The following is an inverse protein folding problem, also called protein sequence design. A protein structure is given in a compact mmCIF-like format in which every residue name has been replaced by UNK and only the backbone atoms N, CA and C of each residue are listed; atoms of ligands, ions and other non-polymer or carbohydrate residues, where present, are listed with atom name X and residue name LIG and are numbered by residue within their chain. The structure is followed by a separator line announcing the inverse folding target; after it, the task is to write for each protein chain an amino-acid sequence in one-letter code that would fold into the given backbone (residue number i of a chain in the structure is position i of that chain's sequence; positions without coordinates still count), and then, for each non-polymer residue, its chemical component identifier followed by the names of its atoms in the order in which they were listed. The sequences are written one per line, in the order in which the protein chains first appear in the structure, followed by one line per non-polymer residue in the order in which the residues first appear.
data_IF_414639240363
#
_entry.id   IF_414639240363
#
_cell.length_a   1.000
_cell.length_b   1.000
_cell.length_c   1.000
_cell.angle_alpha   90.00
_cell.angle_beta   90.00
_cell.angle_gamma   90.00
#
_symmetry.space_group_name_H-M   'P 1'
#
loop_
_entity.id
_entity.type
_entity.pdbx_description
1 polymer ?
#
# COMPACT_ATOMS: atom_id res chain seq x y z
N UNK A 1 25.75 -43.43 -68.14
CA UNK A 1 26.94 -42.67 -67.50
C UNK A 1 26.42 -41.11 -66.97
N UNK A 2 26.30 -40.41 -65.89
CA UNK A 2 27.05 -41.21 -64.73
C UNK A 2 25.84 -40.74 -63.73
N UNK A 3 25.78 -41.85 -62.45
CA UNK A 3 26.61 -41.80 -61.18
C UNK A 3 26.70 -40.36 -60.47
N UNK A 4 26.08 -39.85 -59.55
CA UNK A 4 26.15 -40.65 -58.12
C UNK A 4 24.89 -39.89 -57.21
N UNK A 5 24.71 -39.96 -55.76
CA UNK A 5 24.31 -40.22 -54.87
C UNK A 5 24.98 -38.61 -53.40
N UNK A 6 24.39 -38.02 -53.27
CA UNK A 6 24.98 -37.19 -51.82
C UNK A 6 23.58 -37.33 -51.46
N UNK A 7 23.02 -37.70 -50.09
CA UNK A 7 22.44 -37.02 -48.84
C UNK A 7 23.68 -36.01 -48.40
N UNK A 8 23.36 -34.55 -47.79
CA UNK A 8 23.91 -33.77 -46.72
C UNK A 8 22.68 -33.07 -45.86
N UNK A 9 22.19 -33.43 -45.04
CA UNK A 9 21.19 -32.37 -44.13
C UNK A 9 21.99 -31.62 -42.94
N UNK A 10 21.36 -30.41 -43.16
CA UNK A 10 22.34 -29.45 -42.30
C UNK A 10 21.27 -28.27 -41.99
N UNK A 11 20.19 -29.30 -40.70
CA UNK A 11 20.24 -28.14 -40.09
C UNK A 11 21.40 -27.23 -39.50
N UNK A 12 20.66 -25.82 -40.03
CA UNK A 12 21.24 -24.13 -39.18
C UNK A 12 20.36 -23.90 -38.10
N UNK A 13 20.51 -24.50 -36.90
CA UNK A 13 19.54 -24.39 -35.90
C UNK A 13 19.91 -22.53 -35.86
N UNK A 14 18.84 -22.01 -36.10
CA UNK A 14 18.69 -20.75 -35.70
C UNK A 14 18.66 -20.63 -33.76
N UNK A 15 20.26 -20.12 -33.39
CA UNK A 15 20.06 -20.36 -31.64
C UNK A 15 21.34 -19.59 -31.61
N UNK A 16 21.02 -17.97 -32.03
CA UNK A 16 21.96 -16.79 -31.51
C UNK A 16 21.39 -15.74 -31.74
N UNK A 17 20.23 -15.56 -30.84
CA UNK A 17 19.42 -14.15 -30.02
C UNK A 17 19.57 -14.27 -28.23
N UNK A 18 20.42 -14.27 -27.43
CA UNK A 18 19.74 -14.23 -26.33
C UNK A 18 19.25 -12.99 -25.86
N UNK A 19 17.60 -13.40 -25.83
CA UNK A 19 16.59 -12.39 -25.02
C UNK A 19 16.87 -12.90 -23.82
N UNK A 20 17.78 -12.85 -23.15
CA UNK A 20 17.60 -12.93 -21.74
C UNK A 20 16.67 -11.96 -21.28
N UNK A 21 15.60 -12.05 -21.14
CA UNK A 21 14.30 -11.12 -20.77
C UNK A 21 14.65 -11.14 -19.39
N UNK A 22 15.23 -10.22 -18.63
CA UNK A 22 15.39 -9.40 -17.62
C UNK A 22 13.82 -9.23 -16.73
N UNK A 23 13.16 -8.48 -17.52
CA UNK A 23 12.07 -7.58 -17.54
C UNK A 23 11.14 -8.07 -16.16
N UNK A 24 10.99 -9.01 -16.47
CA UNK A 24 9.64 -9.79 -15.02
C UNK A 24 9.97 -10.11 -13.81
N UNK A 25 11.32 -10.25 -13.45
CA UNK A 25 11.61 -10.58 -12.28
C UNK A 25 11.98 -8.87 -11.41
N UNK A 26 13.23 -8.51 -11.92
CA UNK A 26 13.31 -6.51 -11.79
C UNK A 26 12.02 -6.32 -11.59
N UNK A 27 10.75 -6.13 -12.59
CA UNK A 27 9.74 -5.37 -12.04
C UNK A 27 8.77 -5.81 -10.95
N UNK A 28 8.75 -6.98 -10.53
CA UNK A 28 7.91 -7.73 -9.69
C UNK A 28 9.28 -7.44 -8.28
N UNK A 29 10.00 -6.94 -8.25
CA UNK A 29 11.13 -6.48 -6.97
C UNK A 29 10.61 -5.30 -6.60
N UNK A 30 10.76 -4.16 -7.77
CA UNK A 30 10.76 -2.78 -7.57
C UNK A 30 9.44 -2.45 -7.20
N UNK A 31 8.46 -3.86 -7.70
CA UNK A 31 7.02 -3.34 -7.24
C UNK A 31 6.90 -3.21 -5.46
N UNK A 32 7.20 -4.94 -5.12
CA UNK A 32 7.75 -5.31 -3.62
C UNK A 32 8.29 -4.01 -3.08
N UNK A 33 9.53 -3.51 -3.15
CA UNK A 33 10.38 -2.38 -3.01
C UNK A 33 9.42 -1.36 -2.28
N UNK A 34 8.71 -0.86 -3.66
CA UNK A 34 7.99 0.47 -3.19
C UNK A 34 6.59 0.20 -2.45
N UNK A 35 6.38 -0.87 -2.41
CA UNK A 35 5.15 -0.98 -1.43
C UNK A 35 5.71 -1.41 -0.09
N UNK A 36 6.93 -1.78 0.01
CA UNK A 36 7.47 -2.23 1.42
C UNK A 36 7.69 -0.42 2.01
N UNK A 37 8.34 0.40 1.10
CA UNK A 37 8.43 2.23 1.61
C UNK A 37 7.53 2.55 1.82
N UNK A 38 6.29 2.31 0.81
CA UNK A 38 5.06 3.03 1.40
C UNK A 38 4.46 2.68 2.39
N UNK A 39 4.80 0.84 2.59
CA UNK A 39 4.36 0.53 4.17
C UNK A 39 4.56 1.25 5.17
N UNK A 40 5.96 1.76 5.16
CA UNK A 40 6.76 2.58 5.99
C UNK A 40 6.64 3.57 6.23
N UNK A 41 6.18 4.62 5.63
CA UNK A 41 5.58 5.60 5.66
C UNK A 41 4.13 6.03 6.75
N UNK A 42 3.32 4.81 6.10
CA UNK A 42 2.20 4.98 6.82
C UNK A 42 2.11 4.42 8.62
N UNK A 43 3.05 3.38 8.56
CA UNK A 43 3.72 3.03 10.25
C UNK A 43 4.38 3.86 10.87
N UNK A 44 5.27 4.25 10.33
CA UNK A 44 6.09 6.14 10.85
C UNK A 44 4.66 6.92 11.40
N UNK A 45 3.56 7.27 9.96
CA UNK A 45 2.10 8.13 10.84
C UNK A 45 2.14 7.27 11.92
N UNK A 46 1.49 6.01 11.92
CA UNK A 46 1.11 5.40 12.68
C UNK A 46 1.53 5.39 14.44
N UNK A 47 2.71 4.92 14.09
CA UNK A 47 3.69 5.20 15.45
C UNK A 47 3.62 6.57 15.73
N UNK A 48 3.05 8.22 15.28
CA UNK A 48 3.57 8.92 15.78
C UNK A 48 2.03 9.47 15.98
N UNK A 49 1.02 8.98 16.19
CA UNK A 49 -0.19 9.17 16.66
C UNK A 49 -0.04 9.47 17.90
N UNK A 50 -0.41 10.23 18.78
CA UNK A 50 -0.29 10.64 19.97
C UNK A 50 -1.28 10.16 21.16
N UNK A 51 -1.20 9.06 22.11
CA UNK A 51 -2.31 9.01 23.46
C UNK A 51 -3.81 8.67 23.17
N UNK A 52 -4.03 8.53 24.00
CA UNK A 52 -5.48 7.75 23.48
C UNK A 52 -6.67 8.65 23.24
N UNK A 53 -7.24 7.98 22.47
CA UNK A 53 -8.44 8.90 22.06
C UNK A 53 -9.73 8.20 22.37
N UNK A 54 -11.05 9.08 21.78
CA UNK A 54 -12.14 8.78 21.97
C UNK A 54 -12.63 7.73 21.36
N UNK A 55 -12.51 8.23 20.55
CA UNK A 55 -12.84 7.19 18.81
C UNK A 55 -12.10 7.71 17.61
N UNK A 56 -12.49 6.74 16.44
CA UNK A 56 -11.28 6.65 15.24
C UNK A 56 -11.43 8.18 15.06
N UNK A 57 -12.35 9.16 14.86
CA UNK A 57 -12.26 10.57 14.16
C UNK A 57 -11.34 11.34 15.11
N UNK A 58 -10.63 11.05 16.38
CA UNK A 58 -9.64 11.59 16.65
C UNK A 58 -8.65 10.75 16.16
N UNK A 59 -8.24 10.11 16.16
CA UNK A 59 -6.99 9.32 15.36
C UNK A 59 -6.74 9.62 13.76
N UNK A 60 -8.25 10.01 13.24
CA UNK A 60 -8.03 10.68 12.04
C UNK A 60 -8.15 11.73 11.53
N UNK A 61 -8.46 13.05 12.50
CA UNK A 61 -8.24 14.06 12.87
C UNK A 61 -6.75 14.22 13.35
N UNK A 62 -5.76 13.89 13.84
CA UNK A 62 -4.70 13.83 14.36
C UNK A 62 -3.77 13.47 13.15
N UNK A 63 -4.01 11.78 12.17
CA UNK A 63 -3.22 11.63 11.27
C UNK A 63 -3.47 12.67 9.95
N UNK A 64 -4.72 13.70 10.08
CA UNK A 64 -4.37 14.46 9.31
C UNK A 64 -3.71 15.77 9.56
N UNK A 65 -3.51 16.50 10.75
CA UNK A 65 -2.94 16.92 11.84
C UNK A 65 -1.66 16.89 11.27
N UNK A 66 -1.12 15.67 11.68
CA UNK A 66 0.06 15.12 11.08
C UNK A 66 1.13 15.45 9.91
N UNK A 67 0.34 15.38 8.40
CA UNK A 67 0.37 15.71 7.73
C UNK A 67 1.44 15.16 6.86
N UNK A 68 1.55 13.55 7.11
CA UNK A 68 2.76 13.17 6.71
C UNK A 68 2.79 12.75 5.17
N UNK A 69 3.91 13.36 4.50
CA UNK A 69 4.10 13.43 2.94
C UNK A 69 3.93 11.91 1.99
N UNK A 70 3.47 12.37 1.34
CA UNK A 70 2.60 10.59 0.37
C UNK A 70 2.29 10.00 1.11
N UNK A 71 1.03 10.50 2.20
CA UNK A 71 0.07 9.32 2.79
C UNK A 71 -1.10 10.16 2.96
N UNK A 72 -2.23 10.12 1.97
CA UNK A 72 -3.23 10.47 2.17
C UNK A 72 -4.42 9.60 2.58
N UNK A 73 -5.36 10.07 3.97
CA UNK A 73 -6.32 9.40 4.31
C UNK A 73 -7.46 9.52 3.41
N UNK A 74 -7.90 7.78 3.24
CA UNK A 74 -8.92 7.83 2.05
C UNK A 74 -9.90 7.55 2.75
N UNK A 75 -10.39 6.88 4.12
CA UNK A 75 -11.30 5.88 4.89
C UNK A 75 -11.31 6.19 5.90
N UNK A 76 -12.53 6.17 6.74
CA UNK A 76 -12.86 5.92 8.04
C UNK A 76 -14.02 5.32 8.46
N UNK A 77 -13.92 3.94 8.87
CA UNK A 77 -14.62 3.35 9.64
C UNK A 77 -15.04 3.28 10.82
N UNK A 78 -16.13 3.19 11.44
CA UNK A 78 -16.34 3.36 12.84
C UNK A 78 -17.15 2.51 13.37
N UNK A 79 -16.82 1.45 13.99
CA UNK A 79 -18.06 0.30 14.67
C UNK A 79 -17.69 0.30 16.29
N UNK A 80 -18.89 -0.65 16.66
CA UNK A 80 -18.77 -0.87 18.22
C UNK A 80 -17.40 -1.91 18.15
N UNK A 81 -16.92 -2.07 18.95
CA UNK A 81 -15.89 -2.67 19.64
C UNK A 81 -16.49 -3.55 20.27
N UNK A 82 -15.98 -5.24 19.73
CA UNK A 82 -16.59 -6.47 20.56
C UNK A 82 -16.18 -6.10 21.83
N UNK A 83 -14.98 -6.19 21.95
CA UNK A 83 -14.84 -6.27 23.83
C UNK A 83 -14.20 -5.20 23.88
N UNK A 84 -14.28 -4.21 25.67
CA UNK A 84 -13.78 -3.41 26.01
C UNK A 84 -12.23 -2.75 25.79
N UNK A 85 -11.62 -3.62 25.26
CA UNK A 85 -10.17 -3.24 24.83
C UNK A 85 -9.90 -3.39 23.02
N UNK A 86 -10.80 -3.71 22.28
CA UNK A 86 -11.11 -4.35 21.47
C UNK A 86 -11.07 -3.44 20.05
N UNK A 87 -10.44 -3.29 19.02
CA UNK A 87 -10.66 -2.22 18.03
C UNK A 87 -12.24 -1.45 18.17
N UNK A 88 -12.59 -0.25 17.41
CA UNK A 88 -13.72 0.69 17.83
C UNK A 88 -14.20 0.85 16.04
N UNK A 89 -12.30 0.87 14.87
CA UNK A 89 -12.37 1.87 13.47
C UNK A 89 -11.19 1.28 13.20
N UNK A 90 -11.48 1.76 11.79
CA UNK A 90 -10.36 1.76 10.61
C UNK A 90 -10.07 2.92 10.04
N UNK A 91 -8.68 3.40 10.00
CA UNK A 91 -8.93 4.01 8.81
C UNK A 91 -8.02 3.59 7.80
N UNK A 92 -8.45 3.48 6.47
CA UNK A 92 -7.39 3.65 5.39
C UNK A 92 -6.71 5.05 4.51
N UNK A 93 -5.55 4.42 4.27
CA UNK A 93 -4.35 5.30 3.62
C UNK A 93 -4.25 4.95 2.55
N UNK A 94 -3.39 5.70 1.50
CA UNK A 94 -3.44 5.71 0.18
C UNK A 94 -1.81 6.39 0.10
N UNK A 95 -1.36 5.92 -0.67
CA UNK A 95 0.28 6.27 -1.03
C UNK A 95 0.81 6.40 -2.38
N UNK A 96 0.81 7.27 -3.10
CA UNK A 96 1.41 7.64 -4.31
C UNK A 96 2.67 6.89 -4.61
N UNK A 97 3.07 6.45 -5.70
CA UNK A 97 4.45 5.34 -5.88
C UNK A 97 5.21 6.91 -6.21
N UNK A 98 6.26 7.01 -5.62
CA UNK A 98 7.10 7.93 -6.56
C UNK A 98 7.69 7.37 -7.94
N UNK A 99 7.20 8.05 -9.19
CA UNK A 99 8.03 6.99 -10.34
C UNK A 99 9.16 7.37 -10.70
N UNK A 100 10.03 8.38 -10.30
CA UNK A 100 11.27 8.47 -10.33
C UNK A 100 11.96 8.03 -9.14
N UNK A 101 11.44 7.37 -8.52
CA UNK A 101 12.17 6.91 -7.17
C UNK A 101 12.31 4.86 -7.66
N UNK A 102 10.80 4.76 -8.49
CA UNK A 102 10.25 3.27 -8.54
C UNK A 102 9.79 3.62 -9.96
N UNK A 103 10.61 3.38 -10.92
CA UNK A 103 9.99 3.80 -12.44
C UNK A 103 9.06 2.68 -12.53
N UNK A 104 9.14 1.22 -12.70
CA UNK A 104 8.91 -0.28 -12.67
C UNK A 104 7.86 -0.40 -11.63
N UNK A 105 7.41 0.60 -11.21
CA UNK A 105 6.62 -0.02 -9.81
C UNK A 105 5.33 0.30 -10.52
N UNK A 106 4.75 0.57 -11.53
CA UNK A 106 3.87 1.30 -12.64
C UNK A 106 3.88 2.60 -11.65
N UNK A 107 2.27 3.35 -12.09
CA UNK A 107 1.94 4.77 -11.64
C UNK A 107 0.76 4.59 -10.57
N UNK A 108 0.68 3.17 -9.88
CA UNK A 108 -0.44 2.69 -8.70
C UNK A 108 -0.20 3.31 -7.79
N UNK A 109 -1.30 4.13 -6.89
CA UNK A 109 -1.03 3.90 -5.84
C UNK A 109 -0.92 2.90 -4.74
N UNK A 110 -0.56 2.51 -3.51
CA UNK A 110 -0.78 1.93 -2.72
C UNK A 110 -1.88 1.77 -1.39
N UNK A 111 -2.64 1.06 -1.02
CA UNK A 111 -3.11 1.35 0.02
C UNK A 111 -3.03 0.90 1.46
N UNK A 112 -3.56 0.97 2.22
CA UNK A 112 -3.36 0.48 3.82
C UNK A 112 -4.47 0.54 4.53
N UNK A 113 -4.71 -0.04 5.47
CA UNK A 113 -5.35 -0.12 6.53
C UNK A 113 -5.05 -0.25 7.89
N UNK A 114 -5.24 0.43 9.17
CA UNK A 114 -4.76 0.24 10.33
C UNK A 114 -6.16 0.10 11.23
N UNK A 115 -6.31 -0.91 12.34
CA UNK A 115 -7.28 -1.00 13.01
C UNK A 115 -6.61 -0.17 14.41
N UNK A 116 -8.10 0.93 15.31
CA UNK A 116 -7.51 1.34 16.53
C UNK A 116 -7.95 1.20 17.82
N UNK A 117 -7.77 0.77 18.50
CA UNK A 117 -8.57 0.57 20.07
C UNK A 117 -8.10 2.51 20.88
N UNK A 118 -8.65 2.51 21.87
CA UNK A 118 -8.25 2.90 22.90
C UNK A 118 -7.04 3.52 23.11
N UNK A 119 -6.13 2.42 22.95
CA UNK A 119 -4.56 2.64 23.09
C UNK A 119 -3.58 3.24 22.03
N UNK A 120 -4.45 2.98 20.87
CA UNK A 120 -4.02 3.17 19.78
C UNK A 120 -3.94 2.03 18.56
N UNK A 121 -2.95 1.95 18.16
CA UNK A 121 -3.46 1.00 16.84
C UNK A 121 -3.01 -0.01 17.42
N UNK A 122 -3.79 -1.46 16.82
CA UNK A 122 -3.52 -2.67 16.63
C UNK A 122 -3.09 -3.22 16.07
N UNK A 123 -2.78 -4.62 15.86
CA UNK A 123 -1.82 -5.49 15.73
C UNK A 123 -3.08 -5.80 14.45
N UNK A 124 -3.20 -6.61 13.20
CA UNK A 124 -3.80 -7.75 12.95
C UNK A 124 -3.16 -8.98 13.16
N UNK A 125 -4.09 -9.77 13.80
CA UNK A 125 -3.19 -11.03 14.16
C UNK A 125 -3.02 -12.09 13.04
N UNK A 126 -3.87 -12.20 11.76
CA UNK A 126 -4.40 -12.68 11.19
C UNK A 126 -3.39 -13.19 9.83
N UNK A 127 -2.65 -12.04 9.48
CA UNK A 127 -1.40 -11.72 8.47
C UNK A 127 -0.07 -11.88 8.75
N UNK A 128 0.05 -11.70 9.89
CA UNK A 128 2.00 -11.06 10.29
C UNK A 128 2.41 -9.85 9.96
N UNK A 129 2.10 -8.82 9.01
CA UNK A 129 2.16 -7.93 8.93
C UNK A 129 1.64 -6.37 9.61
N UNK A 130 1.94 -6.95 10.77
CA UNK A 130 1.80 -5.76 12.04
C UNK A 130 1.30 -5.33 12.04
N UNK A 131 0.71 -3.39 12.15
CA UNK A 131 -0.79 -2.86 12.78
C UNK A 131 -1.11 -2.39 11.15
N UNK A 132 -0.12 -2.27 10.29
CA UNK A 132 -0.29 -1.86 9.06
C UNK A 132 -0.69 -3.02 8.23
N UNK A 133 -1.71 -3.07 7.66
CA UNK A 133 -2.34 -4.48 6.91
C UNK A 133 -2.67 -3.24 5.12
N UNK A 134 -1.82 -4.22 4.33
CA UNK A 134 -2.17 -3.80 2.52
C UNK A 134 -3.57 -3.96 2.23
N UNK A 135 -4.64 -3.48 1.92
CA UNK A 135 -5.78 -3.65 1.07
C UNK A 135 -5.76 -3.07 -0.56
N UNK A 136 -6.69 -3.61 -1.20
CA UNK A 136 -7.00 -2.96 -2.57
C UNK A 136 -7.43 -1.87 -2.69
N UNK A 137 -6.72 -1.14 -3.39
CA UNK A 137 -7.29 0.62 -3.38
C UNK A 137 -9.14 0.36 -3.87
N UNK A 138 -9.53 1.47 -3.10
CA UNK A 138 -10.84 1.23 -3.36
C UNK A 138 -11.15 2.31 -5.01
N UNK A 139 -11.68 1.92 -5.68
CA UNK A 139 -11.22 2.45 -7.06
C UNK A 139 -11.76 4.18 -7.46
N UNK A 140 -12.45 4.81 -6.48
CA UNK A 140 -13.04 6.04 -6.10
C UNK A 140 -12.28 7.09 -4.62
N UNK A 141 -11.00 6.08 -4.49
CA UNK A 141 -9.90 6.37 -3.64
C UNK A 141 -9.34 7.97 -3.60
N UNK A 142 -10.18 9.20 -3.02
CA UNK A 142 -9.59 10.37 -3.25
C UNK A 142 -9.20 10.69 -1.52
N UNK A 143 -8.31 11.59 -1.46
CA UNK A 143 -8.05 12.27 0.54
C UNK A 143 -9.14 12.86 0.49
N UNK A 144 -9.67 12.30 2.11
CA UNK A 144 -10.65 12.78 2.67
C UNK A 144 -9.96 13.68 3.92
N UNK A 145 -11.29 14.26 4.07
CA UNK A 145 -11.32 15.39 5.68
C UNK A 145 -11.66 14.96 6.68
N UNK A 146 -11.45 14.49 7.86
CA UNK A 146 -12.35 13.90 9.14
C UNK A 146 -13.38 15.25 9.42
N UNK A 147 -14.71 14.33 9.80
CA UNK A 147 -15.37 15.70 10.50
C UNK A 147 -14.66 16.28 12.08
N UNK A 148 -15.09 17.39 12.20
CA UNK A 148 -14.58 18.20 12.79
C UNK A 148 -15.00 18.09 14.08
N UNK A 149 -13.92 18.35 15.82
CA UNK A 149 -14.51 17.47 16.62
C UNK A 149 -15.82 18.22 17.32
N UNK A 150 -16.44 17.84 17.48
CA UNK A 150 -18.09 17.94 18.48
C UNK A 150 -17.85 19.06 19.71
N UNK A 151 -18.30 20.04 18.55
CA UNK A 151 -18.23 21.46 19.77
C UNK A 151 -17.30 22.78 18.93
N UNK A 152 -16.81 22.29 17.51
CA UNK A 152 -16.12 23.85 16.63
C UNK A 152 -17.36 24.08 15.86
N UNK A 153 -18.24 24.12 16.55
CA UNK A 153 -19.63 24.49 15.48
C UNK A 153 -19.27 25.93 15.07
N UNK A 154 -19.36 26.41 13.82
CA UNK A 154 -18.75 28.06 13.71
C UNK A 154 -19.38 28.95 14.47
N UNK A 155 -19.07 29.31 15.44
CA UNK A 155 -19.99 30.70 15.63
C UNK A 155 -20.25 31.53 14.04
N UNK A 156 -20.92 32.13 13.69
CA UNK A 156 -20.85 32.82 12.45
C UNK A 156 -20.47 33.79 12.88
#
# INVERSE_FOLDING_TARGET
MKQTRAAAVLLTVLALAGCTAPAAEEAADTTAAAREESRDRVTALVESLTGPQADTFGFAREATATAAEGVDLIGIASYDAETPEGAFGTLSFQTPVDATEFPDAGADAFCFEVSFAAAGPVANDDSGDGVVRAIDCPPDATAITPPPAEGESSTP
#
